data_IF_955475944516
#
_entry.id   IF_955475944516
#
_cell.length_a   1.000
_cell.length_b   1.000
_cell.length_c   1.000
_cell.angle_alpha   90.00
_cell.angle_beta   90.00
_cell.angle_gamma   90.00
#
_symmetry.space_group_name_H-M   'P 1'
#
loop_
_entity.id
_entity.type
_entity.pdbx_description
1 polymer ?
#
# COMPACT_ATOMS: atom_id res chain seq x y z
N UNK A 1 -13.89 14.33 -28.30
CA UNK A 1 -14.35 13.34 -27.92
C UNK A 1 -13.57 13.02 -26.45
N UNK A 2 -12.87 14.04 -25.69
CA UNK A 2 -12.08 13.86 -24.92
C UNK A 2 -12.94 14.11 -23.28
N UNK A 3 -13.79 14.64 -23.08
CA UNK A 3 -14.51 14.84 -21.98
C UNK A 3 -14.86 14.03 -21.16
N UNK A 4 -15.41 12.82 -21.98
CA UNK A 4 -16.63 11.90 -21.25
C UNK A 4 -15.03 10.58 -20.35
N UNK A 5 -13.84 10.83 -21.26
CA UNK A 5 -13.03 9.60 -20.60
C UNK A 5 -12.20 10.20 -19.38
N UNK A 6 -12.42 12.17 -19.14
CA UNK A 6 -11.85 12.53 -18.27
C UNK A 6 -12.85 12.47 -17.07
N UNK A 7 -14.15 12.58 -17.47
CA UNK A 7 -14.64 11.96 -16.33
C UNK A 7 -15.21 10.93 -15.54
N UNK A 8 -15.00 10.16 -16.25
CA UNK A 8 -15.01 8.59 -16.22
C UNK A 8 -13.57 8.15 -15.38
N UNK A 9 -12.69 8.94 -15.34
CA UNK A 9 -11.30 8.89 -14.79
C UNK A 9 -11.45 9.46 -13.20
N UNK A 10 -12.07 10.45 -13.35
CA UNK A 10 -11.93 10.60 -12.10
C UNK A 10 -13.04 10.48 -10.91
N UNK A 11 -13.87 9.53 -11.50
CA UNK A 11 -15.14 8.76 -10.51
C UNK A 11 -14.37 7.42 -10.22
N UNK A 12 -13.30 6.80 -10.30
CA UNK A 12 -12.37 5.50 -10.00
C UNK A 12 -11.22 5.69 -9.85
N UNK A 13 -11.04 6.03 -8.63
CA UNK A 13 -9.95 6.40 -7.55
C UNK A 13 -8.63 5.14 -7.49
N UNK A 14 -9.32 4.02 -8.23
CA UNK A 14 -8.53 2.94 -8.27
C UNK A 14 -8.73 1.88 -8.94
N UNK A 15 -7.90 1.39 -9.98
CA UNK A 15 -7.91 0.50 -11.35
C UNK A 15 -7.08 0.10 -11.18
N UNK A 16 -7.17 -1.69 -11.39
CA UNK A 16 -5.90 -3.02 -11.51
C UNK A 16 -6.73 -3.17 -13.13
N UNK A 17 -5.46 -3.61 -13.61
CA UNK A 17 -5.72 -4.03 -15.37
C UNK A 17 -4.71 -4.91 -15.18
N UNK A 18 -5.26 -6.78 -15.25
CA UNK A 18 -4.34 -7.62 -14.96
C UNK A 18 -3.45 -7.73 -14.59
N UNK A 19 -3.44 -7.41 -13.42
CA UNK A 19 -2.69 -7.30 -12.20
C UNK A 19 -1.99 -8.78 -12.06
N UNK A 20 -1.03 -9.20 -11.80
CA UNK A 20 -0.01 -10.45 -11.51
C UNK A 20 1.15 -9.78 -10.82
N UNK A 21 1.36 -11.20 -9.31
CA UNK A 21 2.32 -10.81 -8.77
C UNK A 21 3.65 -11.91 -8.71
N UNK A 22 4.57 -12.20 -9.05
CA UNK A 22 5.34 -13.17 -8.99
C UNK A 22 6.56 -13.04 -8.00
N UNK A 23 7.06 -14.00 -7.09
CA UNK A 23 7.84 -14.08 -6.84
C UNK A 23 8.80 -15.34 -7.06
N UNK A 24 10.34 -14.83 -7.32
CA UNK A 24 11.29 -15.34 -7.94
C UNK A 24 11.63 -16.12 -6.58
N UNK A 25 11.55 -17.25 -6.33
CA UNK A 25 12.66 -17.85 -5.06
C UNK A 25 14.31 -18.39 -5.77
N UNK A 26 15.15 -18.00 -5.36
CA UNK A 26 16.18 -18.67 -5.31
C UNK A 26 16.99 -19.60 -4.01
N UNK A 27 17.29 -20.54 -4.58
CA UNK A 27 17.76 -21.54 -3.44
C UNK A 27 19.52 -21.32 -2.45
N UNK A 28 19.59 -20.06 -3.38
CA UNK A 28 21.10 -19.57 -2.84
C UNK A 28 21.43 -18.27 -3.48
N UNK A 29 22.29 -17.42 -2.75
CA UNK A 29 22.67 -15.96 -3.56
C UNK A 29 23.41 -16.54 -5.06
N UNK A 30 24.34 -17.25 -4.58
CA UNK A 30 24.98 -17.85 -5.68
C UNK A 30 24.09 -17.92 -7.03
N UNK A 31 22.96 -19.27 -6.92
CA UNK A 31 21.85 -19.23 -7.83
C UNK A 31 21.50 -17.87 -8.57
N UNK A 32 21.28 -17.01 -7.70
CA UNK A 32 20.45 -15.93 -7.88
C UNK A 32 21.88 -14.87 -8.93
N UNK A 33 22.82 -14.50 -8.66
CA UNK A 33 24.00 -14.46 -9.27
C UNK A 33 23.80 -15.18 -10.61
N UNK A 34 24.48 -16.16 -10.87
CA UNK A 34 24.64 -17.45 -11.57
C UNK A 34 23.41 -16.87 -12.94
N UNK A 35 22.22 -16.88 -12.28
CA UNK A 35 20.89 -16.69 -13.08
C UNK A 35 21.17 -15.13 -13.53
N UNK A 36 21.54 -14.46 -13.50
CA UNK A 36 21.90 -12.98 -14.30
C UNK A 36 23.17 -13.27 -15.02
N UNK A 37 23.87 -13.93 -14.87
CA UNK A 37 24.76 -13.72 -15.76
C UNK A 37 24.88 -15.03 -16.47
N UNK A 38 24.05 -16.13 -16.60
CA UNK A 38 24.00 -17.19 -17.48
C UNK A 38 22.59 -16.72 -18.28
N UNK A 39 21.67 -15.65 -17.86
CA UNK A 39 20.53 -15.84 -18.63
C UNK A 39 19.56 -16.83 -18.36
N UNK A 40 19.62 -18.00 -17.66
CA UNK A 40 19.06 -19.21 -17.47
C UNK A 40 18.08 -18.86 -15.97
N UNK A 41 16.83 -19.50 -16.03
CA UNK A 41 16.13 -18.93 -15.20
C UNK A 41 16.39 -20.25 -14.33
N UNK A 42 17.28 -19.88 -13.05
CA UNK A 42 17.65 -20.60 -11.60
C UNK A 42 16.53 -20.35 -10.52
N UNK A 43 15.55 -19.76 -10.39
CA UNK A 43 14.51 -19.88 -9.39
C UNK A 43 13.56 -20.62 -9.87
N UNK A 44 12.79 -20.70 -8.70
CA UNK A 44 11.15 -21.31 -8.30
C UNK A 44 10.09 -20.06 -8.34
N UNK A 45 9.23 -20.24 -9.25
CA UNK A 45 8.45 -19.05 -9.36
C UNK A 45 7.18 -19.79 -8.64
N UNK A 46 6.79 -18.78 -7.41
CA UNK A 46 5.76 -18.31 -6.87
C UNK A 46 5.07 -17.09 -7.34
N UNK A 47 3.88 -17.56 -7.33
CA UNK A 47 2.84 -16.51 -8.22
C UNK A 47 1.58 -16.15 -7.15
N UNK A 48 1.90 -15.17 -6.31
CA UNK A 48 0.93 -14.54 -5.21
C UNK A 48 -0.06 -13.90 -5.83
N UNK A 49 0.17 -13.79 -7.08
CA UNK A 49 -1.56 -13.13 -7.68
C UNK A 49 -1.53 -13.11 -8.88
N UNK A 50 -2.53 -13.66 -9.67
CA UNK A 50 -2.61 -14.11 -11.25
C UNK A 50 -4.07 -13.54 -11.83
N UNK A 51 -3.82 -12.60 -12.37
CA UNK A 51 -4.74 -11.77 -13.45
C UNK A 51 -6.00 -10.55 -12.59
N UNK A 52 -5.47 -10.11 -11.59
CA UNK A 52 -6.84 -9.49 -10.72
C UNK A 52 -6.63 -8.11 -11.58
N UNK A 53 -7.87 -7.87 -11.97
CA UNK A 53 -8.28 -6.69 -12.58
C UNK A 53 -9.92 -6.56 -12.12
N UNK A 54 -9.88 -4.92 -11.27
CA UNK A 54 -10.95 -4.34 -10.71
C UNK A 54 -10.94 -2.95 -10.43
N UNK A 55 -12.08 -2.56 -10.41
CA UNK A 55 -12.38 -1.06 -10.36
C UNK A 55 -12.76 -0.41 -8.97
N UNK A 56 -12.27 0.16 -8.44
CA UNK A 56 -12.99 0.65 -6.96
C UNK A 56 -13.53 2.15 -7.30
N UNK A 57 -14.29 2.05 -6.98
CA UNK A 57 -15.07 3.97 -7.50
C UNK A 57 -15.23 5.03 -6.16
N UNK A 58 -15.21 5.95 -6.23
CA UNK A 58 -15.71 6.89 -5.05
C UNK A 58 -16.89 6.44 -4.10
N UNK A 59 -16.99 6.62 -2.89
CA UNK A 59 -18.19 5.70 -1.88
C UNK A 59 -17.92 4.64 -2.07
N UNK A 60 -17.83 3.52 -2.61
CA UNK A 60 -17.68 1.97 -2.88
C UNK A 60 -16.86 1.38 -1.37
N UNK A 61 -16.92 0.53 -0.72
CA UNK A 61 -16.11 -0.40 -0.04
C UNK A 61 -16.02 -1.66 -0.69
N UNK A 62 -14.52 -1.99 -1.03
CA UNK A 62 -14.55 -3.54 -1.15
C UNK A 62 -13.96 -4.41 -0.27
N UNK A 63 -14.59 -5.33 0.04
CA UNK A 63 -14.18 -6.25 0.99
C UNK A 63 -13.24 -7.23 0.28
N UNK A 64 -11.76 -7.84 1.08
CA UNK A 64 -10.60 -8.41 0.27
C UNK A 64 -10.70 -10.14 0.99
N UNK A 65 -11.60 -10.84 0.85
CA UNK A 65 -11.78 -12.09 1.63
C UNK A 65 -10.69 -13.68 0.93
N UNK A 66 -10.50 -14.14 1.67
CA UNK A 66 -9.57 -15.37 1.37
C UNK A 66 -8.92 -16.44 2.38
N UNK A 67 -8.24 -17.27 2.38
CA UNK A 67 -7.24 -18.13 3.04
C UNK A 67 -6.37 -17.36 3.27
N UNK A 68 -5.55 -17.56 4.03
CA UNK A 68 -3.97 -17.43 4.40
C UNK A 68 -3.17 -17.91 3.45
N UNK A 69 -2.20 -17.35 2.88
CA UNK A 69 -1.82 -17.16 1.69
C UNK A 69 -2.11 -17.36 0.22
N UNK A 70 -3.40 -16.44 0.41
CA UNK A 70 -4.28 -16.44 -0.77
C UNK A 70 -3.76 -14.89 -1.78
N UNK A 71 -2.55 -14.33 -1.49
CA UNK A 71 -2.29 -13.57 -2.01
C UNK A 71 -2.77 -11.64 -1.25
N UNK A 72 -3.84 -11.76 -0.51
CA UNK A 72 -4.20 -10.54 0.42
C UNK A 72 -3.32 -9.19 0.41
N UNK A 73 -2.41 -10.14 1.21
CA UNK A 73 -1.54 -8.90 1.56
C UNK A 73 -0.56 -8.07 0.47
N UNK A 74 -0.36 -9.23 -0.30
CA UNK A 74 0.68 -8.77 -1.53
C UNK A 74 -0.62 -7.74 -2.33
N UNK A 75 -1.87 -8.14 -2.47
CA UNK A 75 -2.90 -7.52 -2.91
C UNK A 75 -3.04 -6.00 -2.70
N UNK A 76 -3.46 -5.87 -0.85
CA UNK A 76 -2.91 -4.54 -0.53
C UNK A 76 -1.73 -3.58 -0.92
N UNK A 77 -0.60 -4.25 -0.62
CA UNK A 77 0.62 -3.96 -0.65
C UNK A 77 1.14 -3.32 -2.59
N UNK A 78 0.51 -3.89 -3.08
CA UNK A 78 -0.05 -3.60 -4.52
C UNK A 78 -0.56 -2.61 -4.83
N UNK A 79 -2.15 -1.97 -4.33
CA UNK A 79 -2.84 -1.06 -4.14
C UNK A 79 -2.48 -0.09 -3.57
N UNK A 80 -1.39 -0.42 -2.35
CA UNK A 80 -0.96 1.22 -1.50
C UNK A 80 0.25 1.64 -2.32
N UNK A 81 1.05 0.94 -3.74
CA UNK A 81 2.53 1.07 -4.10
C UNK A 81 3.65 0.77 -3.00
N UNK A 82 3.55 -0.25 -2.03
CA UNK A 82 4.77 -0.66 -1.32
C UNK A 82 5.16 -1.50 -2.20
N UNK A 83 4.93 -2.08 -3.09
CA UNK A 83 4.94 -3.62 -4.02
C UNK A 83 4.40 -2.61 -5.81
N UNK A 84 5.74 -3.24 -6.56
CA UNK A 84 5.32 -3.13 -8.00
C UNK A 84 4.55 -4.37 -8.36
N UNK A 85 3.71 -4.10 -9.23
CA UNK A 85 3.38 -5.63 -10.27
C UNK A 85 4.11 -6.12 -11.17
N UNK A 86 4.49 -7.56 -11.06
CA UNK A 86 5.28 -8.60 -11.91
C UNK A 86 4.66 -8.08 -13.72
N UNK A 87 3.51 -7.61 -13.63
CA UNK A 87 2.84 -7.76 -14.92
C UNK A 87 1.53 -7.14 -14.28
N UNK A 88 0.81 -6.53 -15.14
CA UNK A 88 0.23 -5.71 -15.18
C UNK A 88 0.18 -4.37 -15.42
N UNK A 89 -1.09 -3.24 -15.03
CA UNK A 89 -1.05 -1.61 -14.55
C UNK A 89 -1.96 -1.45 -13.27
N UNK A 90 -1.29 -0.55 -12.74
CA UNK A 90 -2.47 -0.41 -11.41
C UNK A 90 -2.33 1.43 -11.79
N UNK A 91 -3.64 1.70 -11.86
CA UNK A 91 -3.85 3.48 -11.93
C UNK A 91 -4.69 3.94 -10.31
N UNK A 92 -3.98 4.93 -10.05
CA UNK A 92 -4.34 5.38 -8.43
C UNK A 92 -4.59 7.15 -8.66
N UNK A 93 -5.48 7.30 -8.24
CA UNK A 93 -5.86 8.63 -7.81
C UNK A 93 -6.30 9.28 -6.67
N UNK A 94 -4.94 10.26 -6.32
CA UNK A 94 -5.37 10.86 -5.19
C UNK A 94 -3.97 9.56 -3.96
N UNK A 95 -3.98 10.16 -2.77
CA UNK A 95 -3.23 8.93 -1.91
C UNK A 95 -4.03 8.25 -1.66
N UNK A 96 -3.35 7.09 -1.11
CA UNK A 96 -3.90 5.81 -0.94
C UNK A 96 -3.06 5.72 0.68
N UNK A 97 -3.63 5.60 1.76
CA UNK A 97 -3.42 5.50 2.86
C UNK A 97 -3.43 3.63 3.50
N UNK A 98 -2.61 3.51 3.76
CA UNK A 98 -2.72 1.90 4.66
C UNK A 98 -2.31 1.89 5.79
N UNK A 99 -3.36 1.40 6.75
CA UNK A 99 -3.08 1.05 7.90
C UNK A 99 -3.51 -0.16 7.96
N UNK A 100 -1.96 -0.90 7.32
CA UNK A 100 -2.01 -2.34 7.40
C UNK A 100 -1.14 -2.88 8.39
N UNK A 101 -0.09 -1.91 9.01
CA UNK A 101 0.37 -1.85 10.66
C UNK A 101 -0.03 -1.10 11.23
N UNK A 102 -1.07 -1.62 12.10
CA UNK A 102 -0.87 -0.62 13.69
C UNK A 102 0.20 -0.61 14.27
N UNK A 103 0.85 0.62 14.23
CA UNK A 103 2.15 0.74 15.42
C UNK A 103 3.35 1.53 13.93
N UNK A 104 3.12 0.78 13.22
CA UNK A 104 4.08 1.29 11.77
C UNK A 104 4.10 2.94 11.58
N UNK A 105 5.60 2.88 11.93
CA UNK A 105 5.89 4.43 12.50
C UNK A 105 5.83 5.27 13.48
N UNK A 106 5.81 4.52 14.74
CA UNK A 106 5.41 4.46 16.01
C UNK A 106 7.51 5.01 16.44
N UNK A 107 7.77 5.70 17.46
CA UNK A 107 8.69 5.32 17.68
C UNK A 107 8.73 5.15 19.39
N UNK A 108 9.30 4.64 20.11
CA UNK A 108 9.17 3.80 21.69
C UNK A 108 10.12 5.14 22.17
N UNK A 109 10.64 5.82 21.88
CA UNK A 109 10.99 6.98 22.97
C UNK A 109 10.65 7.77 22.52
N UNK A 110 9.56 8.55 21.77
CA UNK A 110 8.87 9.61 21.46
C UNK A 110 7.61 9.64 22.44
N UNK A 111 6.98 10.58 23.03
CA UNK A 111 5.99 11.27 23.22
C UNK A 111 4.86 10.75 22.04
N UNK A 112 3.47 10.44 22.90
CA UNK A 112 2.12 10.39 22.16
C UNK A 112 2.24 11.51 20.92
N UNK A 113 2.41 12.96 21.36
CA UNK A 113 2.53 14.38 20.93
C UNK A 113 3.73 13.78 19.54
N UNK A 114 4.45 13.41 20.45
CA UNK A 114 5.75 13.65 18.76
C UNK A 114 5.60 12.37 17.83
N UNK A 115 5.01 11.27 18.15
CA UNK A 115 4.73 10.16 17.28
C UNK A 115 3.33 10.72 16.77
N UNK A 116 2.44 11.77 16.85
CA UNK A 116 1.23 12.24 16.12
C UNK A 116 1.77 12.80 14.91
N UNK A 117 2.81 13.84 14.88
CA UNK A 117 3.45 14.29 14.19
C UNK A 117 4.76 13.67 12.96
N UNK A 118 5.00 12.57 13.79
CA UNK A 118 5.92 11.98 12.79
C UNK A 118 5.09 11.07 12.25
N UNK A 119 4.37 10.41 12.68
CA UNK A 119 3.49 9.44 11.75
C UNK A 119 2.31 10.33 10.71
N UNK A 120 2.29 11.27 11.12
CA UNK A 120 1.09 12.36 9.95
C UNK A 120 2.60 12.64 8.92
N UNK A 121 3.94 12.98 8.95
CA UNK A 121 5.21 12.77 8.31
C UNK A 121 5.03 12.04 7.54
N UNK A 122 5.01 10.67 7.54
CA UNK A 122 5.28 9.28 6.80
C UNK A 122 4.16 9.23 6.25
N UNK A 123 3.04 9.59 6.57
CA UNK A 123 1.53 10.12 5.83
C UNK A 123 1.73 11.28 5.30
N UNK A 124 2.96 12.23 4.66
CA UNK A 124 2.24 13.39 3.96
C UNK A 124 1.42 14.56 4.77
N UNK A 125 1.34 14.73 5.86
CA UNK A 125 0.44 15.59 6.37
C UNK A 125 1.56 16.52 7.02
N UNK A 126 1.63 17.95 6.27
CA UNK A 126 1.96 18.68 6.48
C UNK A 126 2.23 19.25 8.17
N UNK A 127 3.62 19.67 8.77
CA UNK A 127 3.47 20.25 10.33
C UNK A 127 2.46 21.20 10.45
N UNK A 128 1.81 22.28 9.86
CA UNK A 128 1.30 22.84 9.69
C UNK A 128 -0.59 22.03 9.74
N UNK A 129 -0.68 21.38 8.77
CA UNK A 129 -2.06 20.49 8.98
C UNK A 129 -1.89 19.51 9.71
N UNK A 130 -0.55 18.98 10.36
CA UNK A 130 -1.02 18.31 11.88
C UNK A 130 -1.64 19.04 12.86
N UNK A 131 -0.81 20.46 12.86
CA UNK A 131 -1.46 21.23 14.00
C UNK A 131 -2.90 21.29 13.89
N UNK A 132 -3.39 21.96 13.13
CA UNK A 132 -4.93 21.80 12.80
C UNK A 132 -5.81 20.69 13.10
N UNK A 133 -5.12 20.02 12.77
CA UNK A 133 -6.53 18.26 13.02
C UNK A 133 -5.53 17.88 14.63
N UNK A 134 -4.59 18.88 15.49
CA UNK A 134 -4.17 17.30 16.46
C UNK A 134 -5.52 17.83 17.94
N UNK A 135 -6.03 18.76 17.99
CA UNK A 135 -7.39 19.01 18.73
C UNK A 135 -8.44 17.77 18.30
N UNK A 136 -8.51 17.39 17.42
CA UNK A 136 -9.58 16.51 17.18
C UNK A 136 -9.57 15.10 17.03
N UNK A 137 -7.64 15.05 16.52
CA UNK A 137 -7.26 13.53 16.82
C UNK A 137 -7.35 13.25 18.39
N UNK A 138 -6.67 14.28 19.45
CA UNK A 138 -6.25 14.29 20.71
C UNK A 138 -8.09 13.73 21.15
N UNK A 139 -9.13 14.23 20.98
CA UNK A 139 -10.48 14.37 21.21
C UNK A 139 -11.03 12.77 20.93
N UNK A 140 -10.55 12.17 19.39
CA UNK A 140 -10.61 11.02 19.31
C UNK A 140 -9.97 9.62 19.79
N UNK A 141 -8.53 10.21 20.20
CA UNK A 141 -8.24 9.12 21.03
C UNK A 141 -8.39 8.99 22.38
N UNK A 142 -8.78 9.75 23.04
CA UNK A 142 -9.58 9.36 24.71
C UNK A 142 -7.96 9.12 25.85
N UNK A 143 -7.34 9.51 25.39
CA UNK A 143 -5.59 9.46 25.87
C UNK A 143 -5.53 9.99 26.88
N UNK A 144 -5.59 11.40 26.79
CA UNK A 144 -5.60 12.47 27.72
C UNK A 144 -4.14 13.08 28.12
N UNK A 145 -4.11 12.66 29.57
CA UNK A 145 -2.11 13.35 29.58
C UNK A 145 -1.35 12.12 29.37
N UNK A 146 -1.61 10.95 28.97
CA UNK A 146 -0.62 10.29 28.43
C UNK A 146 -0.49 10.40 26.88
N UNK A 147 -0.46 11.82 26.60
CA UNK A 147 -0.02 12.30 24.68
C UNK A 147 1.50 12.70 25.11
N UNK A 148 2.02 13.25 26.11
CA UNK A 148 3.33 13.68 26.71
C UNK A 148 4.01 12.67 27.60
#
# INVERSE_FOLDING_TARGET
MNGVHALHQALTPLRLDGVGKEYRLYDSPRARLKSLLTGRALHRSHWALKDVSLELRRGQCLGVVGHNGAGKSTLLKLITGTLQPTVGRIERQGRITAILELGAGFHPDFTGRQNLYFGGSLIGISHEQMAALEPEVLAFAEIGEAID
#
